data_IF_527995621806
#
_entry.id   IF_527995621806
#
_cell.length_a   1.000
_cell.length_b   1.000
_cell.length_c   1.000
_cell.angle_alpha   90.00
_cell.angle_beta   90.00
_cell.angle_gamma   90.00
#
_symmetry.space_group_name_H-M   'P 1'
#
loop_
_entity.id
_entity.type
_entity.pdbx_description
1 polymer ?
#
# COMPACT_ATOMS: atom_id res chain seq x y z
N UNK A 1 -49.07 -15.96 27.33
CA UNK A 1 -48.40 -14.83 26.59
C UNK A 1 -46.92 -14.38 27.29
N UNK A 2 -45.91 -14.63 26.40
CA UNK A 2 -44.74 -14.31 27.15
C UNK A 2 -43.62 -13.27 26.01
N UNK A 3 -42.77 -12.67 26.61
CA UNK A 3 -41.98 -11.78 25.94
C UNK A 3 -40.86 -12.56 24.84
N UNK A 4 -41.13 -13.70 24.92
CA UNK A 4 -39.90 -14.73 24.05
C UNK A 4 -39.79 -14.71 23.04
N UNK A 5 -41.02 -14.25 21.98
CA UNK A 5 -41.09 -14.15 20.64
C UNK A 5 -40.41 -13.25 20.20
N UNK A 6 -39.73 -12.00 21.08
CA UNK A 6 -39.62 -10.84 20.07
C UNK A 6 -37.73 -10.92 19.82
N UNK A 7 -36.53 -12.07 20.58
CA UNK A 7 -35.64 -12.01 20.17
C UNK A 7 -35.12 -12.40 18.78
N UNK A 8 -36.14 -13.20 18.34
CA UNK A 8 -35.53 -14.27 16.93
C UNK A 8 -35.55 -13.36 16.00
N UNK A 9 -35.96 -11.96 15.53
CA UNK A 9 -35.84 -11.36 14.69
C UNK A 9 -34.53 -10.31 14.54
N UNK A 10 -34.31 -9.90 15.26
CA UNK A 10 -32.57 -9.28 15.49
C UNK A 10 -31.86 -10.24 14.98
N UNK A 11 -31.44 -11.23 14.83
CA UNK A 11 -30.13 -11.95 14.16
C UNK A 11 -30.49 -12.03 12.81
N UNK A 12 -31.50 -11.88 12.10
CA UNK A 12 -31.60 -11.83 10.46
C UNK A 12 -31.11 -10.51 9.77
N UNK A 13 -31.20 -9.27 10.47
CA UNK A 13 -30.64 -8.44 10.28
C UNK A 13 -28.86 -8.01 10.59
N UNK A 14 -28.06 -8.86 10.60
CA UNK A 14 -26.84 -8.62 10.51
C UNK A 14 -26.29 -8.78 9.38
N UNK A 15 -26.58 -7.89 8.55
CA UNK A 15 -25.65 -7.18 7.29
C UNK A 15 -24.25 -8.51 7.02
N UNK A 16 -23.89 -9.49 6.26
CA UNK A 16 -22.52 -9.81 6.52
C UNK A 16 -21.49 -8.50 5.89
N UNK A 17 -20.69 -8.50 7.50
CA UNK A 17 -19.38 -7.35 7.14
C UNK A 17 -18.78 -7.90 5.74
N UNK A 18 -19.18 -6.89 5.16
CA UNK A 18 -17.99 -7.56 3.56
C UNK A 18 -16.46 -7.35 4.11
N UNK A 19 -15.99 -8.84 3.49
CA UNK A 19 -14.47 -8.85 4.12
C UNK A 19 -13.77 -7.96 3.60
N UNK A 20 -12.28 -6.88 3.57
CA UNK A 20 -11.60 -6.08 2.49
C UNK A 20 -11.56 -6.93 2.06
N UNK A 21 -11.51 -6.20 0.67
CA UNK A 21 -10.73 -6.76 -0.47
C UNK A 21 -9.46 -6.86 -0.27
N UNK A 22 -9.12 -8.12 -0.81
CA UNK A 22 -7.40 -8.12 -1.00
C UNK A 22 -6.82 -7.27 -1.80
N UNK A 23 -5.88 -6.40 -1.62
CA UNK A 23 -5.20 -5.86 -2.51
C UNK A 23 -4.05 -6.86 -3.41
N UNK A 24 -4.13 -6.74 -4.64
CA UNK A 24 -3.54 -7.32 -5.60
C UNK A 24 -2.06 -6.77 -5.71
N UNK A 25 -1.36 -7.07 -5.24
CA UNK A 25 0.24 -6.33 -4.77
C UNK A 25 0.56 -6.65 -6.04
N UNK A 26 0.78 -7.71 -7.08
CA UNK A 26 1.18 -7.42 -8.40
C UNK A 26 1.19 -6.42 -8.92
N UNK A 27 -0.09 -5.14 -8.83
CA UNK A 27 -0.50 -4.33 -9.94
C UNK A 27 -0.03 -3.13 -9.01
N UNK A 28 0.89 -3.25 -7.95
CA UNK A 28 1.48 -2.21 -7.34
C UNK A 28 2.50 -1.51 -7.96
N UNK A 29 3.38 -0.40 -8.15
CA UNK A 29 4.21 0.46 -8.31
C UNK A 29 4.23 -0.10 -9.95
N UNK A 30 5.74 0.50 -10.53
CA UNK A 30 6.10 0.14 -12.02
C UNK A 30 5.98 -1.24 -12.33
N UNK A 31 5.86 -1.19 -13.89
CA UNK A 31 5.42 -2.72 -14.31
C UNK A 31 6.91 -3.03 -15.16
N UNK A 32 7.71 -4.14 -15.31
CA UNK A 32 8.80 -4.43 -16.32
C UNK A 32 8.46 -3.77 -17.44
N UNK A 33 9.84 -2.95 -18.17
CA UNK A 33 9.96 -2.02 -19.30
C UNK A 33 8.66 -0.95 -18.95
N UNK A 34 8.35 -0.40 -17.73
CA UNK A 34 7.83 0.89 -17.74
C UNK A 34 9.23 1.99 -17.24
N UNK A 35 8.83 3.00 -17.88
CA UNK A 35 9.60 4.37 -17.13
C UNK A 35 9.56 4.37 -15.41
N UNK A 36 10.40 3.92 -14.68
CA UNK A 36 10.52 4.46 -13.91
C UNK A 36 10.13 6.17 -13.61
N UNK A 37 9.34 6.30 -12.61
CA UNK A 37 8.82 7.90 -12.27
C UNK A 37 10.18 8.76 -11.97
N UNK A 38 10.51 9.94 -12.38
CA UNK A 38 11.10 10.82 -11.62
C UNK A 38 10.91 11.68 -10.46
N UNK A 39 11.87 11.56 -9.22
CA UNK A 39 11.92 11.66 -7.99
C UNK A 39 12.60 13.38 -8.11
N UNK A 40 12.59 13.58 -6.98
CA UNK A 40 13.66 14.73 -6.13
C UNK A 40 12.97 14.76 -4.39
N UNK A 41 14.27 13.61 -4.06
CA UNK A 41 13.98 13.21 -2.81
C UNK A 41 15.23 14.24 -1.77
N UNK A 42 15.43 14.27 -0.59
CA UNK A 42 16.16 14.57 0.27
C UNK A 42 16.77 13.36 1.09
N UNK A 43 18.45 13.38 0.99
CA UNK A 43 18.52 12.31 2.11
C UNK A 43 18.88 13.09 3.30
N UNK A 44 19.02 11.85 4.37
CA UNK A 44 19.37 12.74 5.82
C UNK A 44 20.31 13.37 6.06
N UNK A 45 20.72 13.91 4.87
CA UNK A 45 22.24 15.25 5.30
C UNK A 45 21.00 16.55 4.49
N UNK A 46 20.29 16.04 3.90
CA UNK A 46 19.52 17.33 3.39
C UNK A 46 19.63 17.62 1.98
N UNK A 47 20.56 16.93 1.60
CA UNK A 47 21.41 16.45 0.06
C UNK A 47 19.85 16.71 -1.07
N UNK A 48 19.51 16.41 -1.51
CA UNK A 48 18.68 16.69 -2.92
C UNK A 48 19.44 15.57 -3.86
N UNK A 49 18.42 14.50 -4.22
CA UNK A 49 19.00 13.58 -5.00
C UNK A 49 17.83 12.65 -6.03
N UNK A 50 18.22 12.96 -7.32
CA UNK A 50 17.12 13.01 -8.47
C UNK A 50 17.20 11.28 -9.41
N UNK A 51 16.50 10.48 -9.91
CA UNK A 51 16.78 10.08 -10.35
C UNK A 51 17.76 9.35 -11.58
N UNK A 52 18.02 11.05 -12.06
CA UNK A 52 18.76 11.00 -13.28
C UNK A 52 20.27 11.25 -12.37
N UNK A 53 20.53 11.62 -11.03
CA UNK A 53 22.21 12.18 -10.78
C UNK A 53 22.16 10.74 -9.89
N UNK A 54 21.41 9.43 -9.35
CA UNK A 54 22.11 8.72 -8.97
C UNK A 54 22.25 7.49 -9.98
N UNK A 55 21.43 7.34 -11.59
CA UNK A 55 21.80 6.36 -12.24
C UNK A 55 23.19 6.22 -12.89
N UNK A 56 23.96 4.99 -12.96
CA UNK A 56 24.82 4.89 -13.50
C UNK A 56 25.12 4.12 -14.22
N UNK A 57 26.08 3.27 -15.12
CA UNK A 57 26.34 2.62 -15.95
C UNK A 57 25.44 1.26 -16.49
N UNK A 58 24.97 1.24 -15.73
CA UNK A 58 24.45 -0.29 -14.96
C UNK A 58 22.79 -0.29 -14.72
N UNK A 59 22.56 1.48 -14.48
CA UNK A 59 21.24 1.71 -14.23
C UNK A 59 21.51 1.73 -12.85
N UNK A 60 20.30 1.45 -11.74
CA UNK A 60 20.08 2.43 -10.36
C UNK A 60 19.07 1.24 -9.97
N UNK A 61 19.23 1.21 -8.28
CA UNK A 61 18.68 0.07 -7.41
C UNK A 61 17.65 0.61 -6.75
N UNK A 62 16.34 0.50 -6.85
CA UNK A 62 15.22 1.59 -5.59
C UNK A 62 14.68 0.61 -4.82
N UNK A 63 15.10 0.79 -3.27
CA UNK A 63 14.71 -0.45 -2.53
C UNK A 63 13.53 0.58 -1.66
N UNK A 64 12.51 0.38 -1.56
CA UNK A 64 11.45 0.47 -0.51
C UNK A 64 11.12 0.09 0.98
N UNK A 65 11.59 0.34 1.70
CA UNK A 65 11.33 0.15 3.66
C UNK A 65 10.66 0.46 4.02
N UNK A 66 9.72 0.25 5.09
CA UNK A 66 8.77 0.90 6.21
C UNK A 66 9.43 1.18 7.49
N UNK A 67 9.72 1.90 8.11
CA UNK A 67 10.66 1.66 9.31
C UNK A 67 11.75 1.44 9.01
N UNK A 68 12.52 2.14 9.39
CA UNK A 68 13.80 2.02 9.10
C UNK A 68 15.03 3.29 10.50
N UNK A 69 15.15 2.00 11.34
CA UNK A 69 15.51 2.14 12.57
C UNK A 69 16.80 3.18 12.80
N UNK A 70 17.35 3.52 12.23
CA UNK A 70 18.39 3.82 11.73
C UNK A 70 19.22 5.94 12.26
#
# INVERSE_FOLDING_TARGET
MGPITLLILAALLQEPTAAPSRIDVSKLGPQVGERAPDFSLKDQNGKIWTLQSIMGSKGAMLVFIRSADW
#
